data_IF_623418251471
#
_entry.id   IF_623418251471
#
_cell.length_a   1.000
_cell.length_b   1.000
_cell.length_c   1.000
_cell.angle_alpha   90.00
_cell.angle_beta   90.00
_cell.angle_gamma   90.00
#
_symmetry.space_group_name_H-M   'P 1'
#
loop_
_entity.id
_entity.type
_entity.pdbx_description
1 polymer ?
#
# COMPACT_ATOMS: atom_id res chain seq x y z
N UNK A 1 6.01 12.70 -9.71
CA UNK A 1 6.55 11.89 -8.41
C UNK A 1 5.72 10.81 -8.20
N UNK A 2 4.30 11.20 -7.52
CA UNK A 2 3.36 10.42 -6.86
C UNK A 2 2.82 9.34 -7.92
N UNK A 3 2.90 9.11 -9.36
CA UNK A 3 2.22 8.05 -10.03
C UNK A 3 3.31 6.90 -10.11
N UNK A 4 4.71 7.35 -9.71
CA UNK A 4 5.55 5.82 -9.66
C UNK A 4 5.23 5.06 -8.31
N UNK A 5 4.73 5.85 -7.10
CA UNK A 5 4.86 5.65 -5.53
C UNK A 5 3.54 4.98 -5.71
N UNK A 6 2.30 5.22 -6.43
CA UNK A 6 0.80 4.87 -6.44
C UNK A 6 0.99 3.52 -7.33
N UNK A 7 2.15 3.12 -8.69
CA UNK A 7 2.02 1.80 -9.19
C UNK A 7 3.03 0.93 -8.02
N UNK A 8 3.95 1.67 -7.48
CA UNK A 8 4.87 0.79 -6.48
C UNK A 8 3.55 0.43 -5.07
N UNK A 9 3.24 1.21 -4.97
CA UNK A 9 1.87 0.82 -3.94
C UNK A 9 1.41 -0.56 -4.10
N UNK A 10 0.33 -0.12 -5.70
CA UNK A 10 -0.44 -1.50 -6.10
C UNK A 10 0.28 -2.44 -6.39
N UNK A 11 1.76 -2.67 -7.03
CA UNK A 11 1.93 -3.93 -6.63
C UNK A 11 2.76 -4.59 -5.23
N UNK A 12 3.07 -3.99 -4.24
CA UNK A 12 3.11 -4.39 -3.02
C UNK A 12 1.94 -4.70 -1.91
N UNK A 13 0.58 -4.40 -2.33
CA UNK A 13 -0.33 -4.41 -2.04
C UNK A 13 -1.12 -6.03 -2.60
N UNK A 14 -0.53 -6.31 -3.75
CA UNK A 14 -0.44 -7.54 -4.81
C UNK A 14 -0.04 -8.53 -4.11
N UNK A 15 1.07 -8.17 -3.74
CA UNK A 15 2.16 -9.57 -3.03
C UNK A 15 1.63 -9.74 -1.76
N UNK A 16 1.44 -8.53 -1.42
CA UNK A 16 0.73 -8.83 0.03
C UNK A 16 -0.41 -9.57 0.58
N UNK A 17 -1.30 -9.42 -0.89
CA UNK A 17 -2.52 -9.77 -0.66
C UNK A 17 -2.41 -11.68 -1.20
N UNK A 18 -1.09 -11.92 -1.78
CA UNK A 18 -1.09 -13.27 -2.41
C UNK A 18 -0.83 -14.18 -1.06
N UNK A 19 0.02 -13.44 0.03
CA UNK A 19 0.39 -13.97 1.06
C UNK A 19 -0.32 -14.34 2.02
N UNK A 20 -1.27 -13.34 2.24
CA UNK A 20 -2.51 -12.85 3.16
C UNK A 20 -3.60 -12.30 2.74
N UNK A 21 -4.67 -12.62 2.46
CA UNK A 21 -5.92 -11.92 1.44
C UNK A 21 -6.05 -11.13 2.35
N UNK A 22 -6.53 -11.39 3.93
CA UNK A 22 -7.36 -10.39 4.54
C UNK A 22 -6.56 -9.31 5.49
N UNK A 23 -4.67 -9.43 4.97
CA UNK A 23 -4.20 -8.63 5.47
C UNK A 23 -4.20 -6.48 4.41
N UNK A 24 -4.51 -6.09 4.76
CA UNK A 24 -4.38 -4.61 4.68
C UNK A 24 -3.35 -3.74 5.08
N UNK A 25 -2.40 -3.63 5.26
CA UNK A 25 -1.40 -3.06 6.38
C UNK A 25 -1.21 -1.74 5.37
N UNK A 26 -1.38 -1.25 4.74
CA UNK A 26 -0.95 -0.08 3.95
C UNK A 26 -1.68 0.96 4.18
N UNK A 27 -2.57 2.09 4.69
CA UNK A 27 -3.28 3.31 4.77
C UNK A 27 -2.92 4.03 3.51
N UNK A 28 -4.24 4.40 2.10
CA UNK A 28 -3.51 5.79 1.75
C UNK A 28 -4.73 7.03 2.44
N UNK A 29 -3.32 8.19 2.40
CA UNK A 29 -4.35 9.40 3.21
C UNK A 29 -4.00 10.30 1.92
N UNK A 30 -5.10 10.77 0.98
CA UNK A 30 -5.09 11.79 0.52
C UNK A 30 -4.46 13.03 0.60
N UNK A 31 -4.13 13.16 -0.51
CA UNK A 31 -2.65 14.62 -0.59
C UNK A 31 -1.95 14.32 0.85
N UNK A 32 -1.97 13.01 1.19
CA UNK A 32 -0.35 13.03 2.54
C UNK A 32 0.11 11.60 1.99
N UNK A 33 0.14 10.99 1.59
CA UNK A 33 0.45 9.72 1.00
C UNK A 33 0.01 8.22 1.63
N UNK A 34 1.28 7.50 1.80
CA UNK A 34 0.72 6.15 2.39
C UNK A 34 1.45 6.08 4.19
N UNK A 35 0.81 4.89 4.64
CA UNK A 35 1.55 4.84 6.02
C UNK A 35 1.23 3.32 5.82
N UNK A 36 2.09 2.51 7.21
CA UNK A 36 1.95 1.25 6.98
C UNK A 36 1.21 0.68 8.33
N UNK A 37 0.01 0.38 8.58
CA UNK A 37 -0.20 -0.12 10.44
C UNK A 37 0.54 -1.24 11.11
N UNK A 38 0.83 -0.35 11.98
CA UNK A 38 1.55 -1.12 12.70
C UNK A 38 2.87 -0.58 13.14
N UNK A 39 3.28 0.24 12.58
CA UNK A 39 4.69 2.02 13.00
C UNK A 39 3.72 3.06 13.64
#
# INVERSE_FOLDING_TARGET
YDRTVDTHIKTLRAKLRAINPDLSPINTHRGMGYSLRGL
#
